data_IF_209962229847
#
_entry.id   IF_209962229847
#
_cell.length_a   1.000
_cell.length_b   1.000
_cell.length_c   1.000
_cell.angle_alpha   90.00
_cell.angle_beta   90.00
_cell.angle_gamma   90.00
#
_symmetry.space_group_name_H-M   'P 1'
#
loop_
_entity.id
_entity.type
_entity.pdbx_description
1 polymer ?
#
# COMPACT_ATOMS: atom_id res chain seq x y z
N UNK A 1 -13.93 20.70 18.46
CA UNK A 1 -13.21 20.14 16.75
C UNK A 1 -12.11 19.71 17.03
N UNK A 2 -12.00 19.79 15.12
CA UNK A 2 -10.59 18.98 15.19
C UNK A 2 -9.62 19.91 15.05
N UNK A 3 -9.98 21.52 14.45
CA UNK A 3 -8.99 22.26 14.76
C UNK A 3 -7.92 22.46 16.03
N UNK A 4 -8.77 22.13 17.32
CA UNK A 4 -8.45 22.56 18.38
C UNK A 4 -7.56 21.37 18.87
N UNK A 5 -8.37 20.37 18.86
CA UNK A 5 -7.69 18.50 18.90
C UNK A 5 -6.02 18.62 18.09
N UNK A 6 -5.94 19.35 17.01
CA UNK A 6 -5.33 19.31 16.25
C UNK A 6 -3.78 20.38 16.85
N UNK A 7 -4.69 22.10 17.45
CA UNK A 7 -3.64 22.52 18.42
C UNK A 7 -2.89 21.80 19.38
N UNK A 8 -3.92 21.20 20.68
CA UNK A 8 -3.58 20.93 21.32
C UNK A 8 -2.19 19.73 20.94
N UNK A 9 -2.75 18.84 20.41
CA UNK A 9 -1.69 17.98 19.56
C UNK A 9 -0.56 18.02 19.82
N UNK A 10 -0.29 19.41 18.96
CA UNK A 10 0.63 20.45 18.00
C UNK A 10 1.43 19.40 16.93
N UNK A 11 0.36 18.99 16.31
CA UNK A 11 0.64 18.24 15.26
C UNK A 11 -0.76 17.96 14.23
N UNK A 12 -0.40 18.02 12.42
CA UNK A 12 -1.34 18.36 11.95
C UNK A 12 -0.74 17.08 10.71
N UNK A 13 -1.97 16.22 11.10
CA UNK A 13 -1.32 14.42 9.92
C UNK A 13 -2.32 14.33 8.56
N UNK A 14 -1.43 14.77 7.66
CA UNK A 14 -1.35 15.03 6.13
C UNK A 14 -1.87 13.25 5.65
N UNK A 15 -3.14 12.96 5.04
CA UNK A 15 -2.99 11.98 3.90
C UNK A 15 -2.40 12.15 2.38
N UNK A 16 -2.06 11.32 2.11
CA UNK A 16 -1.39 11.50 0.80
C UNK A 16 -0.88 10.32 -0.18
N UNK A 17 -1.01 10.39 -1.59
CA UNK A 17 -0.94 8.90 -2.26
C UNK A 17 0.40 9.07 -3.01
N UNK A 18 1.71 8.79 -2.38
CA UNK A 18 2.88 9.37 -2.99
C UNK A 18 3.73 8.74 -4.21
N UNK A 19 2.14 8.75 -5.41
CA UNK A 19 2.46 7.80 -6.82
C UNK A 19 2.40 8.48 -7.82
N UNK A 20 2.04 10.19 -7.25
CA UNK A 20 1.97 11.04 -8.42
C UNK A 20 2.49 12.42 -8.21
N UNK A 21 3.61 11.93 -9.13
CA UNK A 21 4.31 13.40 -9.24
C UNK A 21 3.84 13.93 -10.59
N UNK A 22 4.41 15.66 -10.24
CA UNK A 22 5.00 16.12 -9.59
C UNK A 22 4.75 16.50 -8.12
N UNK A 23 3.39 16.25 -8.08
CA UNK A 23 2.14 16.79 -7.04
C UNK A 23 3.05 15.86 -5.69
N UNK A 24 3.15 14.73 -5.59
CA UNK A 24 3.44 13.92 -4.44
C UNK A 24 4.01 12.98 -5.03
N UNK A 25 5.07 12.64 -4.36
CA UNK A 25 5.88 11.18 -4.77
C UNK A 25 7.11 11.14 -3.57
N UNK A 26 8.06 9.78 -3.77
CA UNK A 26 8.96 9.44 -2.93
C UNK A 26 10.31 9.88 -3.37
N UNK A 27 10.90 10.93 -2.88
CA UNK A 27 12.56 10.89 -3.30
C UNK A 27 13.68 9.48 -2.23
N UNK A 28 13.52 8.67 -3.04
CA UNK A 28 14.23 7.52 -2.62
C UNK A 28 15.74 7.93 -2.09
N UNK A 29 16.22 9.14 -2.33
CA UNK A 29 17.37 9.52 -1.47
C UNK A 29 17.22 9.53 -0.28
N UNK A 30 16.14 10.36 0.44
CA UNK A 30 15.64 10.61 1.72
C UNK A 30 15.13 9.18 2.34
N UNK A 31 14.52 9.15 3.45
CA UNK A 31 14.03 8.49 4.88
C UNK A 31 13.41 9.38 6.03
N UNK A 32 12.06 8.62 6.48
CA UNK A 32 11.27 9.39 7.19
C UNK A 32 10.61 10.10 6.38
N UNK A 33 9.99 11.09 7.38
CA UNK A 33 9.08 11.78 6.52
C UNK A 33 10.00 12.77 5.42
N UNK A 34 11.21 12.76 5.80
CA UNK A 34 11.78 13.70 4.41
C UNK A 34 11.79 13.02 2.91
N UNK A 35 11.31 11.83 3.17
CA UNK A 35 11.05 11.06 1.78
C UNK A 35 9.87 11.18 0.97
N UNK A 36 8.90 12.44 1.12
CA UNK A 36 7.58 12.60 1.00
C UNK A 36 8.22 14.22 0.30
N UNK A 37 8.04 14.49 -0.80
CA UNK A 37 8.00 15.57 -1.92
C UNK A 37 7.25 15.53 -2.94
N UNK A 38 7.53 16.75 -3.06
CA UNK A 38 6.15 17.47 -4.33
C UNK A 38 5.55 18.72 -4.25
N UNK A 39 4.59 19.53 -5.27
CA UNK A 39 4.09 20.77 -4.78
C UNK A 39 3.20 20.32 -3.63
N UNK A 40 2.22 18.90 -3.35
CA UNK A 40 1.14 19.27 -2.69
C UNK A 40 1.50 18.95 -1.15
N UNK A 41 3.12 17.97 -1.02
CA UNK A 41 3.90 18.34 0.16
C UNK A 41 4.52 19.59 0.57
N UNK A 42 4.71 20.29 -0.20
CA UNK A 42 5.20 21.81 0.33
C UNK A 42 4.22 22.60 0.41
N UNK A 43 2.57 22.43 -0.43
CA UNK A 43 1.59 23.13 0.52
C UNK A 43 1.43 22.57 1.52
N UNK A 44 1.13 21.12 2.14
CA UNK A 44 1.15 20.64 3.15
C UNK A 44 1.71 21.19 4.79
N UNK A 45 3.45 21.28 4.10
CA UNK A 45 4.31 22.33 5.22
C UNK A 45 4.28 23.33 5.18
N UNK A 46 3.59 24.30 4.27
CA UNK A 46 3.28 25.68 4.31
C UNK A 46 2.04 25.27 5.46
N UNK A 47 0.80 24.68 5.13
CA UNK A 47 -0.13 24.73 6.08
C UNK A 47 0.05 24.53 7.35
N UNK A 48 0.62 23.68 7.83
CA UNK A 48 1.10 23.17 9.15
C UNK A 48 1.95 24.23 9.91
N UNK A 49 3.13 24.78 9.06
CA UNK A 49 3.82 26.02 9.10
C UNK A 49 3.03 27.14 9.23
N UNK A 50 1.75 27.46 8.96
CA UNK A 50 0.93 28.62 9.20
C UNK A 50 0.10 28.80 10.68
N UNK A 51 -0.29 27.25 10.49
CA UNK A 51 -1.14 26.75 11.90
C UNK A 51 -0.51 26.50 13.09
N UNK A 52 1.06 26.59 13.03
CA UNK A 52 2.41 26.82 14.34
C UNK A 52 1.96 25.35 14.67
N UNK A 53 2.29 24.15 13.84
CA UNK A 53 1.90 22.76 14.31
C UNK A 53 3.11 21.99 13.37
N UNK A 54 3.39 20.71 13.83
CA UNK A 54 4.57 19.83 13.46
C UNK A 54 3.30 19.05 12.14
N UNK A 55 4.36 18.93 10.87
CA UNK A 55 3.48 17.87 9.90
C UNK A 55 3.96 16.73 10.01
N UNK A 56 3.05 15.54 9.97
CA UNK A 56 3.25 14.27 10.04
C UNK A 56 2.39 13.74 8.23
N UNK A 57 3.01 13.41 7.05
CA UNK A 57 2.80 12.41 6.62
C UNK A 57 2.00 11.02 6.65
N UNK A 58 1.16 11.01 6.34
CA UNK A 58 0.46 9.56 6.73
C UNK A 58 0.21 9.09 5.14
N UNK A 59 1.27 7.98 4.09
CA UNK A 59 1.17 8.36 2.70
C UNK A 59 0.40 6.50 3.07
N UNK A 60 -0.30 6.59 1.44
CA UNK A 60 -0.93 5.34 1.68
C UNK A 60 -1.93 5.40 0.05
N UNK A 61 -2.30 4.28 -0.77
CA UNK A 61 -3.50 4.74 -1.51
C UNK A 61 -4.07 5.80 -2.14
N UNK A 62 -4.26 6.06 -2.88
CA UNK A 62 -5.47 7.12 -3.16
C UNK A 62 -6.90 6.78 -2.37
N UNK A 63 -7.21 5.49 -2.71
CA UNK A 63 -8.50 5.59 -2.03
C UNK A 63 -8.45 4.85 -0.14
N UNK A 64 -7.49 5.10 0.00
CA UNK A 64 -7.09 4.36 1.61
C UNK A 64 -6.82 6.09 1.99
N UNK A 65 -6.65 6.94 1.36
CA UNK A 65 -6.76 8.31 2.08
C UNK A 65 -7.79 8.66 2.06
N UNK A 66 -8.65 8.62 1.11
CA UNK A 66 -10.42 8.93 1.16
C UNK A 66 -10.91 8.33 2.41
N UNK A 67 -10.68 7.00 2.52
CA UNK A 67 -11.08 6.22 3.53
C UNK A 67 -10.49 6.86 4.94
N UNK A 68 -9.39 7.14 5.14
CA UNK A 68 -8.70 7.59 6.39
C UNK A 68 -9.27 8.68 6.44
N UNK A 69 -9.80 10.08 6.05
CA UNK A 69 -10.35 11.10 6.05
C UNK A 69 -11.50 10.83 6.52
N UNK A 70 -12.60 10.00 6.54
CA UNK A 70 -13.88 9.59 6.67
C UNK A 70 -14.01 8.92 7.92
N UNK A 71 -12.58 8.01 8.15
CA UNK A 71 -12.32 7.37 9.90
C UNK A 71 -11.89 8.44 10.62
N UNK A 72 -11.21 9.72 10.61
CA UNK A 72 -10.43 10.64 10.95
C UNK A 72 -9.45 10.22 11.43
N UNK A 73 -8.81 9.37 10.84
CA UNK A 73 -7.33 8.86 10.88
C UNK A 73 -6.21 10.05 10.51
N UNK A 74 -6.56 10.90 9.53
CA UNK A 74 -5.57 12.15 8.83
C UNK A 74 -6.65 13.47 8.89
N UNK A 75 -6.28 14.31 9.34
CA UNK A 75 -6.88 15.53 9.69
C UNK A 75 -7.33 16.23 8.41
N UNK A 76 -6.24 16.19 7.33
CA UNK A 76 -6.66 16.61 6.08
C UNK A 76 -6.03 15.68 4.86
N UNK A 77 -6.77 15.50 3.52
CA UNK A 77 -6.02 14.91 2.26
C UNK A 77 -5.48 15.71 2.13
N UNK A 78 -3.92 16.03 0.98
CA UNK A 78 -3.86 16.83 0.08
C UNK A 78 -3.18 15.61 -0.80
N UNK A 79 -3.55 15.36 -2.00
CA UNK A 79 -3.12 14.57 -2.77
C UNK A 79 -3.74 14.84 -4.31
N UNK A 80 -3.47 15.89 -5.02
CA UNK A 80 -3.99 15.69 -5.83
C UNK A 80 -5.71 15.73 -6.34
N UNK A 81 -6.67 16.28 -4.95
CA UNK A 81 -7.74 15.64 -4.99
C UNK A 81 -8.64 17.12 -5.78
N UNK A 82 -9.28 16.57 -7.01
CA UNK A 82 -10.01 17.14 -7.78
C UNK A 82 -11.58 17.14 -6.82
N UNK A 83 -12.30 18.37 -6.99
CA UNK A 83 -13.47 18.81 -6.37
C UNK A 83 -14.54 17.97 -7.36
N UNK A 84 -15.78 17.12 -6.55
CA UNK A 84 -16.75 16.58 -7.06
C UNK A 84 -18.33 16.72 -6.58
N UNK A 85 -19.22 17.32 -6.87
CA UNK A 85 -19.89 17.21 -5.83
C UNK A 85 -20.71 16.49 -4.65
N UNK A 86 -20.36 14.99 -4.94
CA UNK A 86 -20.48 13.54 -5.01
C UNK A 86 -19.34 13.70 -3.47
N UNK A 87 -18.18 14.40 -3.98
CA UNK A 87 -16.97 14.10 -3.17
C UNK A 87 -16.96 15.01 -2.03
N UNK A 88 -18.04 16.73 -1.71
CA UNK A 88 -18.61 17.45 -1.31
C UNK A 88 -19.44 16.93 -0.72
N UNK A 89 -20.29 16.07 -0.67
CA UNK A 89 -21.03 15.13 0.30
C UNK A 89 -20.75 14.43 1.33
N UNK A 90 -19.24 14.12 1.13
CA UNK A 90 -19.01 13.02 2.08
C UNK A 90 -17.77 13.58 3.02
N UNK A 91 -17.10 14.90 2.38
CA UNK A 91 -16.01 15.44 2.87
C UNK A 91 -16.05 17.42 2.82
N UNK A 92 -15.39 17.97 3.56
CA UNK A 92 -15.36 19.48 4.01
C UNK A 92 -14.15 19.66 2.52
N UNK A 93 -14.44 20.18 1.32
CA UNK A 93 -13.64 20.86 0.66
C UNK A 93 -12.76 22.30 0.55
N UNK A 94 -11.92 22.13 0.02
CA UNK A 94 -11.23 23.77 0.70
C UNK A 94 -11.51 24.65 -0.97
N UNK A 95 -11.03 25.89 -1.25
CA UNK A 95 -10.97 26.73 -2.67
C UNK A 95 -10.12 26.00 -3.52
N UNK A 96 -10.12 25.81 -4.58
CA UNK A 96 -9.56 25.56 -5.50
C UNK A 96 -7.79 26.22 -5.40
N UNK A 97 -6.46 25.40 -5.49
CA UNK A 97 -5.20 25.31 -6.04
C UNK A 97 -4.90 24.87 -7.24
N UNK A 98 -3.94 25.12 -7.41
CA UNK A 98 -3.11 24.65 -8.72
C UNK A 98 -4.04 24.82 -9.95
N UNK A 99 -4.69 26.18 -10.08
CA UNK A 99 -5.73 26.43 -11.24
C UNK A 99 -5.31 27.14 -12.84
N UNK A 100 -4.09 26.95 -12.99
CA UNK A 100 -3.52 26.99 -13.95
C UNK A 100 -3.76 26.79 -15.18
N UNK A 101 -4.17 26.76 -16.78
CA UNK A 101 -3.97 26.11 -17.81
C UNK A 101 -2.77 25.42 -17.81
N UNK A 102 -1.54 25.58 -17.47
CA UNK A 102 -0.29 25.13 -17.74
C UNK A 102 0.13 23.79 -16.57
N UNK A 103 -1.56 23.52 -15.80
CA UNK A 103 -1.14 22.65 -14.69
C UNK A 103 -1.91 21.76 -13.90
N UNK A 104 -3.41 22.38 -14.63
CA UNK A 104 -4.54 21.95 -14.09
C UNK A 104 -5.69 21.03 -14.91
N UNK A 105 -5.16 20.71 -16.44
CA UNK A 105 -5.58 19.69 -17.18
C UNK A 105 -5.63 18.53 -16.78
N UNK A 106 -6.56 18.06 -17.67
CA UNK A 106 -6.49 16.00 -17.58
C UNK A 106 -6.68 15.74 -18.87
N UNK A 107 -5.70 14.84 -18.92
CA UNK A 107 -5.54 14.18 -20.48
C UNK A 107 -5.68 12.79 -20.11
N UNK A 108 -5.39 11.95 -21.79
CA UNK A 108 -5.29 10.76 -21.84
C UNK A 108 -4.51 10.14 -22.57
N UNK A 109 -3.20 9.11 -22.15
CA UNK A 109 -2.47 8.65 -22.59
C UNK A 109 -2.72 7.46 -23.51
N UNK A 110 -2.23 7.04 -24.83
CA UNK A 110 -2.34 6.03 -26.20
C UNK A 110 -1.24 5.49 -26.07
N UNK A 111 -0.98 4.55 -26.69
CA UNK A 111 -0.17 4.14 -27.34
C UNK A 111 0.76 5.15 -28.50
N UNK A 112 1.76 5.08 -29.07
CA UNK A 112 2.08 5.86 -29.92
C UNK A 112 1.77 5.31 -30.82
N UNK A 113 2.03 3.80 -31.35
CA UNK A 113 1.69 3.70 -32.69
C UNK A 113 0.14 4.20 -33.07
N UNK A 114 -0.68 4.08 -31.98
CA UNK A 114 -2.33 4.64 -32.39
C UNK A 114 -2.21 6.06 -32.10
N UNK A 115 -1.01 6.95 -32.36
CA UNK A 115 -1.16 8.37 -32.81
C UNK A 115 -2.13 9.02 -33.37
N UNK A 116 -1.58 8.40 -35.18
CA UNK A 116 -2.55 8.97 -36.02
C UNK A 116 -3.82 8.56 -35.91
N UNK A 117 -4.15 7.45 -35.09
CA UNK A 117 -5.36 7.03 -35.30
C UNK A 117 -6.74 7.42 -34.25
N UNK A 118 -5.91 8.24 -32.89
CA UNK A 118 -6.87 8.75 -32.07
C UNK A 118 -6.02 10.36 -31.69
N UNK A 119 -7.44 11.25 -31.69
CA UNK A 119 -6.75 12.36 -31.69
C UNK A 119 -7.49 13.49 -30.61
N UNK A 120 -8.94 12.66 -30.57
CA UNK A 120 -9.92 13.14 -29.87
C UNK A 120 -10.58 12.16 -29.10
N UNK A 121 -11.25 12.12 -28.02
CA UNK A 121 -12.32 11.55 -26.93
C UNK A 121 -12.79 10.91 -27.81
N UNK A 122 -14.20 11.54 -28.95
CA UNK A 122 -14.62 10.67 -29.56
C UNK A 122 -13.84 9.47 -30.73
N UNK A 123 -12.85 9.67 -30.64
CA UNK A 123 -11.53 8.47 -31.30
C UNK A 123 -11.80 7.37 -30.35
N UNK A 124 -12.01 7.48 -29.11
CA UNK A 124 -12.26 6.46 -28.05
C UNK A 124 -13.81 5.64 -27.84
N UNK A 125 -14.20 6.13 -28.88
CA UNK A 125 -15.34 5.67 -28.55
C UNK A 125 -15.54 4.16 -28.59
N UNK A 126 -16.58 3.39 -27.32
CA UNK A 126 -16.78 2.12 -27.04
C UNK A 126 -15.29 1.34 -26.70
N UNK A 127 -14.53 2.07 -27.07
CA UNK A 127 -12.99 1.44 -26.56
C UNK A 127 -12.66 1.20 -25.11
N UNK A 128 -11.85 0.52 -24.80
CA UNK A 128 -11.11 0.23 -22.69
C UNK A 128 -10.87 1.10 -22.54
N UNK A 129 -11.14 2.16 -21.58
CA UNK A 129 -10.47 3.27 -21.02
C UNK A 129 -9.87 3.57 -19.75
N UNK A 130 -8.91 2.77 -19.24
CA UNK A 130 -8.17 2.95 -17.84
C UNK A 130 -8.15 4.52 -17.08
N UNK A 131 -8.55 4.46 -15.85
CA UNK A 131 -9.05 5.19 -15.20
C UNK A 131 -8.35 5.28 -13.30
N UNK A 132 -7.73 5.76 -12.34
CA UNK A 132 -8.01 5.31 -10.92
C UNK A 132 -9.17 5.21 -10.54
N UNK A 133 -9.40 4.39 -9.69
CA UNK A 133 -11.00 3.86 -9.24
C UNK A 133 -11.39 5.03 -8.00
N UNK A 134 -12.22 6.20 -8.40
CA UNK A 134 -12.94 6.97 -7.73
C UNK A 134 -12.37 8.33 -7.91
N UNK A 135 -11.25 8.65 -8.96
CA UNK A 135 -10.80 9.98 -9.66
C UNK A 135 -12.00 10.51 -10.28
N UNK A 136 -11.67 11.83 -10.78
CA UNK A 136 -12.23 12.64 -11.34
C UNK A 136 -12.38 12.40 -12.99
N UNK A 137 -10.97 11.60 -13.42
CA UNK A 137 -10.68 11.13 -14.42
C UNK A 137 -11.24 9.63 -15.04
N UNK A 138 -11.67 8.97 -13.77
CA UNK A 138 -13.12 8.13 -14.02
C UNK A 138 -14.50 8.40 -14.53
N UNK A 139 -14.51 9.71 -13.59
CA UNK A 139 -16.02 10.61 -13.86
C UNK A 139 -15.67 11.19 -15.43
N UNK A 140 -14.68 11.85 -16.01
CA UNK A 140 -14.45 12.52 -17.54
C UNK A 140 -14.93 10.95 -18.73
N UNK A 141 -14.51 9.98 -17.89
CA UNK A 141 -13.88 8.88 -19.15
C UNK A 141 -15.26 8.68 -19.30
N UNK A 142 -16.44 8.15 -17.94
CA UNK A 142 -17.81 7.77 -18.30
C UNK A 142 -18.81 9.14 -18.79
N UNK A 143 -18.23 10.54 -18.92
CA UNK A 143 -19.51 11.34 -19.10
C UNK A 143 -18.68 12.07 -20.61
N UNK A 144 -17.90 12.42 -21.08
CA UNK A 144 -17.28 12.50 -22.10
C UNK A 144 -16.81 11.53 -23.22
N UNK A 145 -16.31 10.24 -22.77
CA UNK A 145 -15.56 9.50 -23.81
C UNK A 145 -17.48 8.40 -24.07
N UNK A 146 -17.73 8.86 -25.33
CA UNK A 146 -19.29 7.54 -25.58
C UNK A 146 -18.84 5.92 -25.33
N UNK A 147 -19.72 5.79 -25.02
CA UNK A 147 -20.02 4.24 -25.10
C UNK A 147 -18.70 3.82 -24.05
N UNK A 148 -17.50 4.26 -23.31
CA UNK A 148 -16.03 3.62 -22.75
C UNK A 148 -16.51 3.23 -22.05
N UNK A 149 -15.79 2.12 -21.90
CA UNK A 149 -15.82 0.37 -21.10
C UNK A 149 -15.03 0.85 -20.32
N UNK A 150 -15.26 1.26 -19.24
CA UNK A 150 -14.22 1.56 -17.77
C UNK A 150 -13.28 0.73 -17.45
N UNK A 151 -12.32 0.65 -17.56
CA UNK A 151 -11.73 -0.39 -16.52
C UNK A 151 -10.77 0.39 -15.31
N UNK A 152 -11.60 0.05 -13.71
CA UNK A 152 -11.16 1.09 -12.80
C UNK A 152 -9.27 0.32 -12.79
N UNK A 153 -8.52 0.96 -12.31
CA UNK A 153 -7.33 0.64 -11.63
C UNK A 153 -7.06 1.14 -10.21
N UNK A 154 -5.73 0.71 -9.73
CA UNK A 154 -5.40 1.59 -8.33
C UNK A 154 -4.32 2.19 -8.40
N UNK A 155 -3.70 2.15 -9.24
CA UNK A 155 -2.62 2.89 -9.68
C UNK A 155 -2.73 3.51 -11.18
N UNK A 156 -1.80 4.35 -11.91
CA UNK A 156 -1.58 4.75 -13.28
C UNK A 156 -0.94 3.96 -13.95
N UNK A 157 0.06 3.48 -13.06
CA UNK A 157 0.97 2.58 -13.52
C UNK A 157 0.75 1.58 -13.72
N UNK A 158 -0.34 0.78 -13.26
CA UNK A 158 -1.08 -0.38 -13.54
C UNK A 158 -2.13 -0.36 -14.79
N UNK A 159 -2.37 1.16 -15.07
CA UNK A 159 -3.01 1.58 -16.31
C UNK A 159 -2.30 1.45 -17.43
N UNK A 160 -0.79 2.11 -17.42
CA UNK A 160 -0.26 2.06 -18.53
C UNK A 160 0.90 0.22 -18.70
N UNK A 161 0.67 -0.04 -17.88
CA UNK A 161 0.94 -1.48 -18.11
C UNK A 161 -0.33 -2.22 -18.63
N UNK A 162 -1.15 -2.12 -18.47
CA UNK A 162 -2.52 -2.23 -19.40
C UNK A 162 -2.25 -1.84 -20.96
N UNK A 163 -2.08 -0.74 -20.82
CA UNK A 163 -2.07 0.15 -22.14
C UNK A 163 -0.97 -0.83 -23.11
N UNK A 164 0.19 -0.75 -22.69
CA UNK A 164 1.28 -1.47 -23.28
C UNK A 164 1.14 -2.80 -23.60
N UNK A 165 0.32 -3.65 -23.02
CA UNK A 165 0.11 -4.92 -23.34
C UNK A 165 -1.46 -4.93 -24.06
N UNK A 166 -1.58 -3.67 -24.63
CA UNK A 166 -3.20 -4.02 -24.95
C UNK A 166 -4.55 -4.23 -24.57
N UNK A 167 -4.40 -4.58 -23.20
CA UNK A 167 -5.80 -4.67 -22.57
C UNK A 167 -6.72 -3.94 -22.61
N UNK A 168 -6.09 -2.58 -22.61
CA UNK A 168 -6.71 -0.75 -22.69
C UNK A 168 -6.13 -0.07 -23.92
N UNK A 169 -7.34 1.02 -24.39
CA UNK A 169 -6.28 1.38 -25.83
C UNK A 169 -6.27 2.67 -25.37
N UNK A 170 -6.40 3.34 -24.07
CA UNK A 170 -6.13 4.50 -23.45
C UNK A 170 -5.89 4.35 -21.98
N UNK A 171 -5.44 5.36 -21.44
CA UNK A 171 -5.38 5.75 -19.68
C UNK A 171 -5.66 7.11 -19.47
N UNK A 172 -6.62 7.81 -18.45
CA UNK A 172 -7.09 8.63 -18.20
C UNK A 172 -6.16 9.22 -17.24
N UNK A 173 -5.72 10.54 -16.61
CA UNK A 173 -5.02 10.87 -15.80
C UNK A 173 -4.47 12.49 -16.24
N UNK A 174 -4.07 13.03 -14.75
CA UNK A 174 -3.70 14.59 -15.23
C UNK A 174 -2.81 14.55 -16.60
N UNK A 175 -2.86 15.89 -16.71
CA UNK A 175 -2.26 16.73 -18.12
C UNK A 175 -0.49 16.25 -17.66
N UNK A 176 -0.44 16.82 -16.50
CA UNK A 176 1.48 16.76 -16.16
C UNK A 176 1.75 14.88 -16.05
N UNK A 177 0.85 14.85 -15.53
CA UNK A 177 1.14 12.89 -15.33
C UNK A 177 1.19 12.46 -16.86
N UNK A 178 0.69 13.02 -17.49
CA UNK A 178 0.47 12.24 -18.78
C UNK A 178 1.83 12.65 -19.57
N UNK A 179 2.64 13.99 -19.40
CA UNK A 179 3.79 14.19 -20.15
C UNK A 179 4.67 13.79 -19.43
N UNK A 180 4.78 13.56 -18.18
CA UNK A 180 5.78 12.78 -18.32
C UNK A 180 6.23 11.29 -18.31
N UNK A 181 4.77 10.85 -18.01
CA UNK A 181 4.83 9.50 -18.78
C UNK A 181 5.45 9.34 -20.19
N UNK A 182 4.97 10.14 -21.12
CA UNK A 182 5.34 10.37 -22.07
C UNK A 182 6.61 11.04 -23.02
N UNK A 183 7.35 11.62 -21.68
CA UNK A 183 8.69 12.16 -21.85
C UNK A 183 9.39 10.59 -21.70
N UNK A 184 9.58 10.11 -20.95
CA UNK A 184 10.00 8.66 -20.07
C UNK A 184 9.53 7.55 -20.90
N UNK A 185 8.67 7.53 -21.79
CA UNK A 185 8.09 6.25 -22.79
C UNK A 185 7.91 6.70 -24.15
N UNK A 186 9.00 6.45 -24.96
CA UNK A 186 8.74 6.78 -25.96
C UNK A 186 7.72 5.60 -27.07
N UNK A 187 7.31 4.55 -26.69
CA UNK A 187 5.87 3.87 -26.82
C UNK A 187 4.75 4.87 -26.69
N UNK A 188 4.79 5.73 -25.95
CA UNK A 188 3.31 6.31 -25.46
C UNK A 188 3.22 7.33 -26.21
N UNK A 189 1.88 8.47 -26.01
CA UNK A 189 1.74 9.55 -26.77
C UNK A 189 0.17 9.84 -25.68
N UNK A 190 0.09 11.14 -25.88
CA UNK A 190 -1.08 12.06 -25.04
C UNK A 190 -1.94 12.23 -26.18
N UNK A 191 -2.99 11.70 -25.85
CA UNK A 191 -4.27 12.33 -26.94
C UNK A 191 -4.08 13.96 -27.40
N UNK A 192 -4.13 14.44 -28.23
CA UNK A 192 -4.04 15.64 -28.60
C UNK A 192 -5.04 16.42 -27.90
N UNK A 193 -6.50 16.20 -27.82
CA UNK A 193 -7.61 16.27 -26.96
C UNK A 193 -7.41 15.60 -25.66
N UNK A 194 -7.97 17.53 -24.73
CA UNK A 194 -7.67 17.41 -23.53
C UNK A 194 -9.40 16.64 -22.91
N UNK A 195 -9.43 16.65 -21.91
CA UNK A 195 -10.97 16.70 -21.16
C UNK A 195 -11.67 17.97 -20.91
N UNK A 196 -12.75 18.22 -20.87
CA UNK A 196 -13.46 19.53 -20.77
C UNK A 196 -13.46 19.82 -19.28
N UNK A 197 -12.98 20.72 -18.59
CA UNK A 197 -13.31 21.02 -17.08
C UNK A 197 -14.24 21.99 -16.81
N UNK A 198 -14.97 21.89 -15.77
CA UNK A 198 -15.86 22.85 -15.40
C UNK A 198 -15.48 24.17 -15.12
N UNK A 199 -15.16 24.96 -15.18
CA UNK A 199 -14.68 26.15 -14.44
C UNK A 199 -14.30 26.32 -12.99
N UNK A 200 -16.03 25.87 -12.67
CA UNK A 200 -16.06 25.93 -10.95
C UNK A 200 -15.41 24.71 -10.21
N UNK A 201 -14.92 23.48 -10.65
CA UNK A 201 -14.75 22.66 -10.33
C UNK A 201 -12.99 22.44 -10.61
N UNK A 202 -12.68 23.27 -11.45
CA UNK A 202 -10.70 23.92 -11.86
C UNK A 202 -10.20 23.99 -10.55
N UNK A 203 -9.10 23.16 -10.79
CA UNK A 203 -7.85 22.90 -9.13
C UNK A 203 -8.24 21.84 -8.49
N UNK A 204 -7.36 21.41 -7.87
CA UNK A 204 -7.00 20.94 -6.95
C UNK A 204 -7.75 21.26 -5.32
N UNK A 205 -8.25 20.30 -4.35
CA UNK A 205 -8.90 20.88 -3.35
C UNK A 205 -8.06 20.13 -1.71
N UNK A 206 -8.11 20.75 -0.63
CA UNK A 206 -7.56 19.67 0.11
C UNK A 206 -9.13 19.65 0.35
N UNK A 207 -8.98 18.09 1.85
CA UNK A 207 -10.44 17.64 1.95
C UNK A 207 -10.00 17.58 3.31
N UNK A 208 -10.73 17.72 4.35
CA UNK A 208 -10.80 17.46 5.34
C UNK A 208 -12.60 16.90 5.94
N UNK A 209 -12.65 16.20 7.23
CA UNK A 209 -13.63 15.03 7.22
C UNK A 209 -14.55 15.92 7.86
N UNK A 210 -16.05 15.21 7.08
CA UNK A 210 -17.27 16.22 6.83
C UNK A 210 -17.67 16.72 8.65
N UNK A 211 -18.09 18.59 7.87
CA UNK A 211 -18.58 19.10 9.26
C UNK A 211 -17.51 20.24 10.16
N UNK A 212 -16.26 19.77 9.52
CA UNK A 212 -15.07 20.53 10.39
C UNK A 212 -14.77 21.88 9.20
N UNK A 213 -15.70 22.35 9.07
CA UNK A 213 -16.05 24.09 8.83
C UNK A 213 -14.86 24.97 9.39
N UNK A 214 -14.37 24.98 10.66
CA UNK A 214 -13.72 26.11 11.13
C UNK A 214 -12.43 25.21 10.99
N UNK A 215 -11.64 24.30 10.76
CA UNK A 215 -10.55 23.37 9.79
C UNK A 215 -10.59 24.03 8.69
N UNK A 216 -11.51 23.96 8.07
CA UNK A 216 -11.25 24.05 6.40
C UNK A 216 -11.50 25.54 5.85
N UNK A 217 -12.14 26.42 7.05
CA UNK A 217 -11.71 27.99 7.17
C UNK A 217 -10.42 28.63 7.02
N UNK A 218 -9.74 28.09 8.31
CA UNK A 218 -8.20 28.29 8.25
C UNK A 218 -7.71 27.55 6.88
N UNK A 219 -7.68 26.49 6.62
CA UNK A 219 -7.48 25.65 5.45
C UNK A 219 -7.26 27.26 4.21
N UNK A 220 -8.83 27.61 4.32
CA UNK A 220 -8.91 28.07 2.52
C UNK A 220 -8.58 29.82 3.33
N UNK A 221 -8.04 30.44 4.55
CA UNK A 221 -7.12 31.61 4.47
C UNK A 221 -5.76 31.38 4.14
N UNK A 222 -5.20 30.22 4.66
CA UNK A 222 -4.26 29.86 4.07
C UNK A 222 -3.87 29.83 2.62
N UNK A 223 -5.18 28.97 1.52
CA UNK A 223 -4.99 28.61 0.78
C UNK A 223 -5.20 30.67 -0.33
N UNK A 224 -5.94 31.27 0.19
CA UNK A 224 -6.10 32.33 -0.56
C UNK A 224 -4.72 33.11 -0.60
N UNK A 225 -3.80 33.34 0.50
CA UNK A 225 -2.02 33.70 0.87
C UNK A 225 -1.68 33.37 -0.25
N UNK A 226 -1.93 31.70 -0.66
CA UNK A 226 -1.02 30.75 -1.56
C UNK A 226 -1.60 31.02 -2.97
N UNK A 227 -2.56 31.45 -2.91
CA UNK A 227 -2.86 31.39 -4.65
C UNK A 227 -2.91 32.98 -4.90
N UNK A 228 -2.63 34.13 -3.85
CA UNK A 228 -2.69 35.14 -4.32
C UNK A 228 -1.13 35.32 -4.29
N UNK A 229 -0.25 34.41 -3.74
CA UNK A 229 1.14 35.00 -4.39
C UNK A 229 2.06 34.19 -5.28
N UNK A 230 1.28 33.03 -5.78
CA UNK A 230 1.38 32.03 -6.58
C UNK A 230 2.52 31.11 -6.14
N UNK A 231 2.45 30.87 -5.08
CA UNK A 231 3.58 29.49 -4.44
C UNK A 231 3.52 28.35 -4.88
N UNK A 232 2.25 27.95 -5.33
CA UNK A 232 2.02 26.59 -5.62
C UNK A 232 2.82 26.86 -7.03
N UNK A 233 2.49 27.18 -7.68
CA UNK A 233 2.86 27.30 -9.14
C UNK A 233 4.76 27.80 -9.22
N UNK A 234 5.41 28.09 -8.28
CA UNK A 234 6.85 27.87 -7.77
C UNK A 234 7.28 26.33 -7.34
N UNK A 235 6.66 25.92 -6.39
CA UNK A 235 6.64 24.80 -5.95
C UNK A 235 6.36 23.49 -6.63
N UNK A 236 5.69 23.80 -7.79
CA UNK A 236 5.36 22.79 -8.74
C UNK A 236 6.22 22.81 -9.96
N UNK A 237 6.74 23.70 -10.29
CA UNK A 237 7.78 24.17 -10.89
C UNK A 237 9.26 23.54 -10.20
N UNK A 238 9.81 23.53 -9.12
CA UNK A 238 10.93 22.98 -8.44
C UNK A 238 10.46 21.67 -8.18
N UNK A 239 8.93 20.76 -7.93
CA UNK A 239 8.98 19.47 -7.51
C UNK A 239 8.76 18.65 -9.09
N UNK A 240 8.68 19.65 -10.42
CA UNK A 240 9.00 18.98 -11.53
C UNK A 240 10.13 18.53 -12.25
N UNK A 241 10.77 19.50 -11.99
CA UNK A 241 12.50 19.56 -11.68
C UNK A 241 13.29 18.66 -11.05
N UNK A 242 12.32 18.38 -9.92
CA UNK A 242 12.91 17.23 -9.00
C UNK A 242 12.50 16.04 -8.97
N UNK A 243 11.34 15.79 -9.73
CA UNK A 243 11.00 14.36 -10.33
C UNK A 243 11.39 13.95 -11.34
N UNK A 244 11.83 14.95 -12.42
CA UNK A 244 12.46 14.63 -13.70
C UNK A 244 14.42 14.46 -13.59
N UNK A 245 15.00 15.19 -12.48
CA UNK A 245 16.10 14.91 -11.87
C UNK A 245 16.56 13.77 -11.61
N UNK A 246 15.63 13.26 -11.00
CA UNK A 246 15.76 11.42 -9.79
C UNK A 246 16.39 10.59 -10.13
N UNK A 247 15.79 10.47 -11.67
CA UNK A 247 16.32 9.04 -11.85
C UNK A 247 16.11 9.01 -13.57
N UNK A 248 17.27 9.41 -14.06
CA UNK A 248 17.42 9.57 -15.54
C UNK A 248 18.07 7.84 -16.29
N UNK A 249 17.20 7.14 -17.02
CA UNK A 249 16.92 5.97 -17.34
C UNK A 249 17.84 6.69 -18.48
N UNK A 250 19.02 5.52 -18.83
CA UNK A 250 19.40 6.09 -20.36
C UNK A 250 19.46 4.59 -21.46
N UNK A 251 19.65 3.49 -20.57
CA UNK A 251 19.48 2.27 -21.02
C UNK A 251 18.12 1.61 -22.13
N UNK A 252 18.59 1.34 -22.95
CA UNK A 252 17.48 1.03 -24.02
C UNK A 252 17.38 -0.46 -23.56
N UNK A 253 15.93 -0.90 -24.03
CA UNK A 253 15.59 -2.19 -24.10
C UNK A 253 15.48 -2.61 -22.67
N UNK A 254 14.40 -3.97 -22.48
CA UNK A 254 14.03 -4.51 -21.39
C UNK A 254 15.31 -4.81 -20.19
N UNK A 255 15.94 -5.60 -20.63
CA UNK A 255 16.87 -5.81 -19.86
C UNK A 255 18.07 -4.82 -19.45
N UNK A 256 18.31 -4.17 -21.09
CA UNK A 256 19.37 -3.20 -19.79
C UNK A 256 18.56 -2.01 -18.86
N UNK A 257 17.43 -1.35 -19.13
CA UNK A 257 16.57 -1.15 -18.20
C UNK A 257 16.57 -1.74 -17.10
N UNK A 258 16.20 -3.27 -16.49
CA UNK A 258 16.77 -3.56 -15.31
C UNK A 258 17.52 -3.59 -15.05
N UNK A 259 19.18 -3.66 -15.72
CA UNK A 259 20.60 -3.43 -14.55
C UNK A 259 20.42 -1.92 -14.38
N UNK A 260 20.14 -1.15 -14.82
CA UNK A 260 20.37 -0.35 -14.62
C UNK A 260 19.47 0.70 -13.34
N UNK A 261 18.49 -0.34 -13.13
CA UNK A 261 17.28 0.11 -11.91
C UNK A 261 17.42 -0.34 -11.26
N UNK A 262 18.31 -1.69 -11.28
CA UNK A 262 19.19 -2.95 -10.12
C UNK A 262 20.60 -1.87 -9.37
N UNK A 263 21.01 -1.18 -10.54
CA UNK A 263 22.43 -0.32 -10.27
C UNK A 263 22.04 0.62 -9.27
N UNK A 264 20.86 1.49 -9.93
CA UNK A 264 20.25 2.89 -9.04
C UNK A 264 19.65 2.48 -7.83
N UNK A 265 19.04 1.35 -8.08
CA UNK A 265 17.70 1.12 -6.82
C UNK A 265 18.46 0.21 -5.87
N UNK A 266 19.67 -0.75 -5.70
CA UNK A 266 19.91 -1.85 -5.10
C UNK A 266 19.93 -1.32 -3.03
N UNK A 267 19.97 0.00 -2.95
CA UNK A 267 19.73 -0.15 -1.43
C UNK A 267 18.75 0.17 -0.92
N UNK A 268 17.83 0.36 -2.04
CA UNK A 268 16.61 0.75 -1.63
C UNK A 268 15.39 -0.51 -1.62
N UNK A 269 16.19 -1.58 -2.51
CA UNK A 269 15.88 -3.09 -2.89
C UNK A 269 16.15 -3.72 -1.26
N UNK A 270 17.10 -3.83 -1.37
CA UNK A 270 17.74 -4.77 0.27
C UNK A 270 16.99 -3.90 1.26
N UNK A 271 17.05 -2.57 1.47
CA UNK A 271 15.91 -2.22 2.53
C UNK A 271 14.85 -2.41 2.90
N UNK A 272 13.97 -2.48 1.45
CA UNK A 272 12.89 -2.83 1.37
C UNK A 272 12.67 -4.87 1.73
N UNK A 273 13.61 -5.59 0.88
CA UNK A 273 13.95 -7.13 1.73
C UNK A 273 14.25 -6.87 2.97
N UNK A 274 15.00 -6.28 3.89
CA UNK A 274 15.10 -6.11 5.22
C UNK A 274 13.93 -5.92 6.03
N UNK A 275 13.00 -5.47 5.23
CA UNK A 275 11.80 -4.48 6.12
C UNK A 275 10.94 -5.56 6.33
N UNK A 276 10.55 -6.56 4.89
CA UNK A 276 9.88 -7.64 4.40
C UNK A 276 10.33 -9.11 5.25
N UNK A 277 11.63 -9.55 5.31
CA UNK A 277 12.52 -10.27 6.49
C UNK A 277 11.89 -10.26 7.80
N UNK A 278 12.38 -8.86 8.30
CA UNK A 278 11.67 -8.85 9.84
C UNK A 278 9.92 -8.49 9.84
N UNK A 279 9.67 -7.91 9.18
CA UNK A 279 8.25 -8.22 9.13
C UNK A 279 7.77 -9.56 9.49
N UNK A 280 8.04 -10.63 7.94
CA UNK A 280 7.65 -11.55 8.70
C UNK A 280 8.19 -13.05 9.59
N UNK A 281 9.69 -12.23 9.78
CA UNK A 281 10.35 -13.37 11.35
C UNK A 281 9.45 -12.22 12.72
N UNK A 282 9.27 -11.83 12.62
CA UNK A 282 8.27 -10.79 13.84
C UNK A 282 7.25 -11.46 14.35
N UNK A 283 6.58 -11.71 12.95
CA UNK A 283 4.91 -11.94 12.86
C UNK A 283 5.20 -13.74 13.05
N UNK A 284 5.81 -14.65 12.42
CA UNK A 284 5.83 -15.64 13.13
C UNK A 284 6.71 -15.93 14.26
N UNK A 285 7.17 -15.47 14.55
CA UNK A 285 8.14 -15.47 16.41
C UNK A 285 7.04 -15.25 17.28
N UNK A 286 6.15 -13.83 17.56
CA UNK A 286 5.01 -13.60 18.23
C UNK A 286 3.66 -14.37 17.86
N UNK A 287 3.56 -14.70 16.22
CA UNK A 287 2.41 -15.59 16.00
C UNK A 287 2.83 -17.23 16.74
N UNK A 288 3.89 -17.50 16.87
CA UNK A 288 4.01 -18.68 17.35
C UNK A 288 4.47 -18.84 18.56
N UNK A 289 4.35 -17.96 19.64
CA UNK A 289 4.19 -18.04 20.83
C UNK A 289 2.29 -17.86 21.28
N UNK A 290 1.72 -16.83 20.44
CA UNK A 290 0.08 -16.79 20.58
C UNK A 290 -0.66 -17.88 20.21
N UNK A 291 -0.25 -18.29 18.73
CA UNK A 291 -0.78 -19.54 18.27
C UNK A 291 -0.69 -20.95 19.30
N UNK A 292 0.50 -21.20 19.64
CA UNK A 292 1.11 -22.15 21.20
C UNK A 292 -0.18 -22.19 22.08
N UNK A 293 -0.22 -21.15 22.58
CA UNK A 293 -1.29 -20.91 23.76
C UNK A 293 -2.25 -21.23 23.14
N UNK A 294 -3.18 -20.60 21.89
CA UNK A 294 -4.36 -21.06 21.46
C UNK A 294 -4.55 -22.53 21.06
N UNK A 295 -3.37 -23.31 20.82
CA UNK A 295 -2.97 -24.79 20.17
C UNK A 295 -3.64 -25.60 21.79
N UNK A 296 -2.75 -25.17 22.90
CA UNK A 296 -3.15 -25.78 24.29
C UNK A 296 -4.25 -25.27 24.56
N UNK A 297 -4.70 -24.08 24.54
CA UNK A 297 -6.31 -24.25 25.06
C UNK A 297 -7.18 -24.79 23.99
N UNK A 298 -7.50 -24.85 22.79
CA UNK A 298 -8.21 -26.13 21.99
C UNK A 298 -7.93 -27.95 21.80
N UNK A 299 -6.50 -27.84 22.69
CA UNK A 299 -6.68 -29.42 23.33
C UNK A 299 -7.16 -29.29 25.38
N UNK A 300 -7.66 -28.51 25.40
CA UNK A 300 -8.54 -28.45 26.91
C UNK A 300 -9.69 -28.76 27.11
N UNK A 301 -9.88 -29.90 28.19
CA UNK A 301 -11.25 -30.39 28.31
C UNK A 301 -12.44 -29.75 28.71
N UNK A 302 -11.94 -28.36 28.54
CA UNK A 302 -13.29 -27.61 29.07
C UNK A 302 -13.70 -26.87 27.33
N UNK A 303 -15.10 -27.70 27.14
CA UNK A 303 -15.87 -27.63 25.83
C UNK A 303 -15.99 -26.18 25.21
N UNK A 304 -16.21 -25.35 25.60
CA UNK A 304 -16.74 -23.83 26.11
C UNK A 304 -15.41 -22.93 25.65
N UNK A 305 -13.94 -23.18 26.45
CA UNK A 305 -12.92 -23.04 26.08
C UNK A 305 -12.09 -23.00 24.83
N UNK A 306 -12.46 -24.75 24.39
CA UNK A 306 -12.12 -24.99 23.37
C UNK A 306 -12.97 -24.64 22.02
N UNK A 307 -14.06 -24.32 22.31
CA UNK A 307 -14.90 -23.56 21.02
C UNK A 307 -14.61 -22.37 20.71
N UNK A 308 -14.57 -21.56 21.81
CA UNK A 308 -13.82 -20.05 21.71
C UNK A 308 -12.49 -19.67 20.30
N UNK A 309 -11.43 -20.99 21.49
CA UNK A 309 -10.25 -20.61 20.20
C UNK A 309 -10.83 -21.27 19.12
N UNK A 310 -11.34 -22.19 18.97
CA UNK A 310 -11.71 -23.10 17.51
C UNK A 310 -12.56 -21.16 16.87
N UNK A 311 -13.72 -21.14 17.73
CA UNK A 311 -13.99 -19.84 16.78
C UNK A 311 -13.25 -18.80 16.44
N UNK A 312 -12.02 -18.76 17.12
CA UNK A 312 -11.38 -17.62 16.44
C UNK A 312 -10.35 -17.77 15.43
N UNK A 313 -9.50 -19.45 15.71
CA UNK A 313 -8.82 -20.24 14.95
C UNK A 313 -9.67 -19.89 13.04
N UNK A 314 -10.70 -20.09 13.14
CA UNK A 314 -11.58 -20.60 11.84
C UNK A 314 -11.96 -19.64 11.22
N UNK A 315 -12.43 -18.41 12.04
CA UNK A 315 -12.29 -16.73 11.69
C UNK A 315 -11.19 -16.27 10.93
N UNK A 316 -9.88 -16.65 11.75
CA UNK A 316 -8.83 -15.59 11.02
C UNK A 316 -8.31 -16.47 9.80
N UNK A 317 -8.82 -17.74 9.87
CA UNK A 317 -8.38 -18.53 8.68
C UNK A 317 -9.66 -18.32 7.59
N UNK A 318 -10.71 -18.43 7.99
CA UNK A 318 -11.65 -18.25 7.24
C UNK A 318 -11.82 -16.90 6.65
N UNK A 319 -11.12 -15.87 6.79
CA UNK A 319 -11.01 -14.48 6.49
C UNK A 319 -9.82 -14.37 5.60
N UNK A 320 -9.89 -13.56 4.58
CA UNK A 320 -8.63 -12.70 3.48
C UNK A 320 -7.79 -11.79 4.47
N UNK A 321 -6.82 -12.11 4.07
CA UNK A 321 -5.49 -11.22 4.86
C UNK A 321 -5.82 -9.80 5.06
N UNK A 322 -6.19 -9.56 3.51
CA UNK A 322 -6.25 -8.15 3.38
C UNK A 322 -7.32 -7.31 4.06
N UNK A 323 -8.85 -8.12 4.09
CA UNK A 323 -9.63 -7.55 4.73
C UNK A 323 -9.54 -7.46 6.37
N UNK A 324 -8.64 -8.41 6.99
CA UNK A 324 -8.14 -8.50 8.39
C UNK A 324 -7.01 -7.15 8.60
N UNK A 325 -6.84 -6.66 7.54
CA UNK A 325 -5.17 -5.78 7.73
C UNK A 325 -5.93 -4.32 7.64
N UNK A 326 -6.77 -4.14 6.86
CA UNK A 326 -8.16 -2.63 6.78
C UNK A 326 -9.02 -2.65 8.52
N UNK A 327 -9.51 -3.83 8.79
CA UNK A 327 -10.14 -4.06 9.93
C UNK A 327 -9.63 -3.72 11.16
N UNK A 328 -8.10 -4.43 11.44
CA UNK A 328 -7.44 -3.96 12.65
C UNK A 328 -6.94 -2.94 12.62
N UNK A 329 -6.38 -2.47 11.44
CA UNK A 329 -5.94 -1.05 10.99
C UNK A 329 -6.72 -0.05 11.57
N UNK A 330 -7.95 -0.17 11.17
CA UNK A 330 -9.45 0.83 11.49
C UNK A 330 -9.54 1.03 13.29
N UNK A 331 -9.90 -0.56 13.63
CA UNK A 331 -9.92 -0.72 15.13
C UNK A 331 -8.64 0.11 16.08
N UNK A 332 -7.60 -0.58 15.77
CA UNK A 332 -6.71 0.17 16.51
C UNK A 332 -6.52 1.71 16.45
N UNK A 333 -6.71 2.15 15.56
CA UNK A 333 -6.95 3.91 15.53
C UNK A 333 -7.94 4.28 15.57
N UNK A 334 -9.28 3.62 15.85
CA UNK A 334 -10.46 3.90 16.82
C UNK A 334 -10.12 4.20 18.21
N UNK A 335 -9.33 2.70 18.48
CA UNK A 335 -8.97 2.19 20.29
C UNK A 335 -8.05 3.44 20.75
N UNK A 336 -6.91 4.37 19.62
CA UNK A 336 -5.88 4.91 20.26
C UNK A 336 -6.11 6.04 19.35
N UNK A 337 -7.11 7.15 19.23
CA UNK A 337 -7.54 8.19 18.46
C UNK A 337 -6.40 8.24 17.27
N UNK A 338 -6.13 7.56 17.15
CA UNK A 338 -4.95 7.82 15.57
C UNK A 338 -3.37 7.94 16.13
N UNK A 339 -3.72 7.49 17.36
CA UNK A 339 -1.90 7.61 18.15
C UNK A 339 -0.98 6.27 18.03
N UNK A 340 -1.41 5.38 17.23
CA UNK A 340 -1.04 4.47 17.10
C UNK A 340 -0.19 4.21 15.53
N UNK A 341 1.12 4.00 15.43
CA UNK A 341 2.21 4.07 14.43
C UNK A 341 1.39 3.24 13.44
N UNK A 342 1.34 3.18 12.15
CA UNK A 342 0.70 2.63 11.26
C UNK A 342 1.54 0.79 10.76
N UNK A 343 2.69 0.92 10.97
CA UNK A 343 3.79 -0.14 11.15
C UNK A 343 3.39 -0.78 12.36
N UNK A 344 2.60 -0.46 13.20
CA UNK A 344 2.51 -1.29 14.51
C UNK A 344 1.26 -1.91 14.70
N UNK A 345 0.18 -1.31 13.70
CA UNK A 345 -0.69 -1.76 13.61
C UNK A 345 -0.61 -2.37 12.35
N UNK A 346 -0.20 -2.48 11.86
CA UNK A 346 0.12 -3.54 10.08
C UNK A 346 0.77 -4.92 10.85
N UNK A 347 1.68 -4.87 12.01
CA UNK A 347 2.44 -6.11 12.72
C UNK A 347 1.65 -6.86 13.45
N UNK A 348 0.75 -6.20 14.61
CA UNK A 348 -0.43 -6.87 15.53
C UNK A 348 -1.12 -6.88 14.43
N UNK A 349 -1.79 -7.07 12.80
CA UNK A 349 -2.81 -7.60 12.55
C UNK A 349 -2.08 -8.70 12.03
N UNK A 350 -0.52 -8.89 11.21
CA UNK A 350 -0.22 -9.94 10.97
C UNK A 350 -0.21 -10.93 11.85
N UNK A 351 0.19 -10.51 12.80
CA UNK A 351 0.14 -11.51 14.55
C UNK A 351 -0.75 -11.99 14.69
N UNK A 352 -1.57 -11.42 14.91
CA UNK A 352 -3.29 -12.39 14.71
C UNK A 352 -2.96 -13.03 13.74
N UNK A 353 -3.12 -13.13 12.70
CA UNK A 353 -3.42 -13.87 11.63
C UNK A 353 -2.63 -14.83 11.49
N UNK A 354 -1.27 -15.06 11.43
CA UNK A 354 -0.20 -15.49 11.53
C UNK A 354 -0.64 -16.83 12.87
N UNK A 355 -1.01 -16.17 14.21
CA UNK A 355 -0.52 -16.88 14.97
C UNK A 355 -2.19 -18.34 15.22
N UNK A 356 -3.46 -17.86 14.55
CA UNK A 356 -4.06 -18.41 14.42
C UNK A 356 -3.65 -20.02 12.97
N UNK A 357 -3.09 -19.62 11.58
CA UNK A 357 -2.43 -21.02 11.61
C UNK A 357 -1.07 -21.33 12.33
N UNK A 358 -0.59 -20.85 12.54
CA UNK A 358 0.72 -21.69 14.08
C UNK A 358 -0.33 -22.14 14.73
N UNK A 359 -1.51 -21.79 15.36
CA UNK A 359 -2.27 -22.84 16.48
C UNK A 359 -2.58 -24.06 15.86
N UNK A 360 -2.82 -23.94 14.18
CA UNK A 360 -3.42 -24.91 14.24
C UNK A 360 -2.07 -26.09 13.65
N UNK A 361 -1.07 -25.12 13.27
CA UNK A 361 0.15 -26.11 12.85
C UNK A 361 0.58 -26.98 14.20
N UNK A 362 0.84 -26.14 15.30
CA UNK A 362 1.47 -26.91 16.63
C UNK A 362 -0.01 -27.70 16.93
N UNK A 363 -1.41 -27.92 16.70
CA UNK A 363 -2.08 -28.81 17.01
C UNK A 363 -2.31 -29.93 16.55
N UNK A 364 -1.53 -29.75 15.09
CA UNK A 364 -1.47 -31.35 14.00
C UNK A 364 -0.43 -31.76 14.47
N UNK A 365 0.61 -30.90 14.57
CA UNK A 365 2.18 -31.36 15.19
C UNK A 365 1.67 -32.31 15.89
N UNK A 366 1.39 -31.69 16.97
CA UNK A 366 0.99 -32.96 18.69
C UNK A 366 -0.30 -34.16 17.68
N UNK A 367 -0.99 -33.74 17.31
CA UNK A 367 -1.87 -35.00 16.92
C UNK A 367 -1.22 -36.00 15.98
N UNK A 368 -0.27 -35.56 14.91
CA UNK A 368 0.70 -36.67 14.62
C UNK A 368 1.64 -37.04 15.07
N UNK A 369 1.69 -37.50 16.53
CA UNK A 369 2.26 -38.39 17.28
C UNK A 369 1.51 -39.84 17.26
N UNK A 370 2.18 -40.92 16.93
CA UNK A 370 1.16 -42.53 17.17
C UNK A 370 0.47 -42.10 18.39
N UNK A 371 -0.55 -42.79 18.28
CA UNK A 371 -1.41 -42.83 19.49
C UNK A 371 -0.82 -43.87 20.37
N UNK A 372 0.05 -44.94 20.14
CA UNK A 372 0.48 -45.87 20.75
C UNK A 372 1.60 -45.69 21.73
N UNK A 373 1.99 -44.13 21.70
CA UNK A 373 3.01 -43.49 22.29
C UNK A 373 2.19 -42.75 23.67
N UNK A 374 1.05 -42.33 23.22
CA UNK A 374 0.05 -42.01 24.58
C UNK A 374 -0.14 -43.10 25.22
N UNK A 375 -1.16 -43.81 24.52
CA UNK A 375 -1.05 -45.34 25.05
C UNK A 375 -0.32 -46.05 26.45
N UNK A 376 1.11 -46.38 25.95
CA UNK A 376 2.59 -46.61 26.34
C UNK A 376 2.37 -46.18 27.96
N UNK A 377 2.47 -44.40 27.48
CA UNK A 377 2.82 -43.87 28.91
C UNK A 377 2.25 -43.46 29.43
N UNK A 378 0.81 -44.12 29.41
CA UNK A 378 -0.50 -43.82 30.44
C UNK A 378 -0.19 -45.71 31.10
N UNK A 379 -0.37 -46.42 30.44
CA UNK A 379 0.05 -48.25 31.13
C UNK A 379 1.32 -47.63 31.91
N UNK A 380 2.27 -47.06 31.61
CA UNK A 380 3.47 -46.62 32.67
C UNK A 380 3.38 -46.33 33.79
N UNK A 381 1.92 -45.72 34.11
CA UNK A 381 1.16 -44.66 34.86
C UNK A 381 2.17 -43.29 35.26
N UNK A 382 2.52 -42.45 33.38
CA UNK A 382 3.18 -41.06 33.61
C UNK A 382 1.72 -40.43 33.94
N UNK A 383 1.77 -39.70 34.24
CA UNK A 383 0.85 -37.98 34.80
C UNK A 383 0.85 -37.29 32.98
N UNK A 384 -0.38 -36.72 32.53
CA UNK A 384 -0.58 -36.14 31.63
C UNK A 384 0.54 -35.25 30.99
N UNK A 385 1.02 -34.37 31.70
CA UNK A 385 2.16 -33.15 31.93
C UNK A 385 3.35 -34.00 31.52
N UNK A 386 4.01 -35.40 31.83
CA UNK A 386 4.72 -35.98 32.10
C UNK A 386 5.01 -36.52 30.81
N UNK A 387 3.79 -36.75 29.99
CA UNK A 387 3.32 -37.60 29.34
C UNK A 387 3.49 -36.21 27.93
N UNK A 388 3.36 -35.19 28.11
CA UNK A 388 3.18 -34.65 27.34
C UNK A 388 4.53 -33.69 26.89
N UNK A 389 5.53 -33.33 27.82
CA UNK A 389 6.35 -32.82 28.21
C UNK A 389 7.35 -34.04 27.34
N UNK A 390 8.01 -35.12 27.94
CA UNK A 390 8.86 -35.76 27.72
C UNK A 390 8.70 -36.62 26.26
N UNK A 391 7.61 -37.37 26.26
CA UNK A 391 7.22 -37.94 24.96
C UNK A 391 6.47 -37.24 24.19
N UNK A 392 5.74 -36.46 24.05
CA UNK A 392 4.55 -36.10 23.08
C UNK A 392 5.67 -35.00 22.41
N UNK A 393 5.35 -34.05 22.86
CA UNK A 393 6.22 -32.61 22.63
C UNK A 393 7.70 -32.69 22.13
N UNK A 394 8.68 -33.88 22.37
CA UNK A 394 9.68 -33.51 21.82
C UNK A 394 9.36 -34.53 20.73
N UNK A 395 8.42 -35.32 20.40
CA UNK A 395 7.80 -35.85 18.67
C UNK A 395 7.56 -35.10 18.27
N UNK A 396 6.89 -34.11 18.70
CA UNK A 396 5.37 -33.17 17.72
C UNK A 396 6.76 -32.06 17.13
N UNK A 397 8.23 -31.39 17.52
CA UNK A 397 8.36 -30.73 17.66
C UNK A 397 9.27 -30.62 15.98
N UNK A 398 9.39 -32.26 15.51
CA UNK A 398 10.20 -32.99 14.28
C UNK A 398 9.33 -32.18 13.01
N UNK A 399 7.68 -32.38 13.58
CA UNK A 399 6.81 -32.16 12.39
C UNK A 399 6.91 -30.33 12.27
N UNK A 400 6.71 -30.22 13.68
CA UNK A 400 6.05 -28.40 14.12
C UNK A 400 7.09 -27.83 13.29
N UNK A 401 8.14 -27.82 13.37
CA UNK A 401 9.58 -26.56 13.13
C UNK A 401 9.73 -26.60 11.45
N UNK A 402 9.28 -27.97 10.55
CA UNK A 402 9.90 -27.54 9.35
C UNK A 402 8.00 -26.47 9.04
N UNK A 403 7.21 -27.11 9.32
CA UNK A 403 5.69 -25.97 8.98
C UNK A 403 6.01 -25.10 9.62
N UNK A 404 6.47 -24.64 10.95
CA UNK A 404 6.59 -22.78 10.62
C UNK A 404 7.95 -22.27 10.01
N UNK A 405 8.67 -22.72 9.77
CA UNK A 405 9.33 -22.53 8.75
C UNK A 405 8.38 -22.19 7.07
N UNK A 406 7.56 -23.48 6.98
CA UNK A 406 6.87 -22.97 5.86
C UNK A 406 5.88 -21.82 5.67
N UNK A 407 5.46 -21.78 6.88
CA UNK A 407 4.75 -20.29 7.59
C UNK A 407 5.97 -19.24 7.27
N UNK A 408 7.05 -19.00 7.95
CA UNK A 408 7.80 -17.95 7.65
C UNK A 408 7.86 -17.83 6.22
N UNK A 409 8.19 -18.45 5.31
CA UNK A 409 8.32 -18.30 3.99
C UNK A 409 6.96 -17.60 3.10
N UNK A 410 5.88 -18.14 3.84
CA UNK A 410 4.47 -17.67 3.34
C UNK A 410 4.33 -16.35 3.84
N UNK A 411 4.48 -16.38 5.12
CA UNK A 411 4.60 -14.53 5.71
C UNK A 411 5.24 -13.79 4.82
N UNK A 412 6.36 -13.93 4.43
CA UNK A 412 7.56 -13.17 3.40
C UNK A 412 6.27 -12.79 2.12
N UNK A 413 5.22 -13.43 1.59
CA UNK A 413 4.71 -13.24 0.54
C UNK A 413 3.34 -12.83 0.89
N UNK A 414 3.22 -12.84 1.95
CA UNK A 414 1.62 -11.84 2.39
C UNK A 414 2.17 -10.87 2.86
N UNK A 415 3.46 -10.54 3.21
CA UNK A 415 3.67 -9.16 4.01
C UNK A 415 3.74 -8.08 2.73
N UNK A 416 3.96 -8.62 1.38
CA UNK A 416 3.09 -7.50 0.37
C UNK A 416 1.96 -6.92 0.18
N UNK A 417 1.18 -7.70 0.94
CA UNK A 417 -0.34 -6.69 0.81
C UNK A 417 0.02 -5.67 1.83
N UNK A 418 0.37 -5.57 2.49
CA UNK A 418 0.92 -4.37 3.38
C UNK A 418 1.30 -3.08 2.94
N UNK A 419 2.04 -3.10 1.19
CA UNK A 419 2.38 -1.95 0.41
C UNK A 419 1.33 -1.08 0.75
N UNK A 420 -0.37 -1.49 0.78
CA UNK A 420 -1.13 -0.64 0.29
C UNK A 420 -1.32 0.46 1.55
N UNK A 421 -0.34 0.52 2.94
CA UNK A 421 -0.47 1.04 3.71
C UNK A 421 1.03 2.06 3.63
N UNK A 422 1.81 1.70 2.52
CA UNK A 422 3.28 2.58 2.51
C UNK A 422 4.20 2.10 3.63
N UNK A 423 4.37 0.84 4.32
CA UNK A 423 5.30 0.55 5.11
C UNK A 423 7.29 0.32 4.72
N UNK A 424 6.91 0.30 3.61
CA UNK A 424 8.72 0.57 3.21
C UNK A 424 9.27 -1.29 2.93
N UNK A 425 7.91 -1.85 2.64
CA UNK A 425 8.40 -3.49 2.52
C UNK A 425 8.94 -3.80 1.02
N UNK A 426 9.27 -4.60 0.41
CA UNK A 426 9.92 -5.03 -0.96
C UNK A 426 9.02 -4.30 -2.02
N UNK A 427 7.34 -4.96 -1.86
CA UNK A 427 6.24 -4.31 -2.95
C UNK A 427 5.92 -2.61 -2.22
N UNK A 428 5.77 -2.16 -1.61
CA UNK A 428 6.30 -0.60 -1.39
C UNK A 428 7.21 0.00 -2.23
N UNK A 429 8.22 -0.98 -2.05
CA UNK A 429 9.50 0.01 -2.93
C UNK A 429 9.28 -0.30 -4.35
N UNK A 430 8.81 -1.10 -4.90
CA UNK A 430 8.32 -1.41 -6.50
C UNK A 430 7.85 -0.18 -6.86
N UNK A 431 6.85 0.05 -5.63
CA UNK A 431 5.64 1.04 -6.06
C UNK A 431 6.59 2.35 -6.56
N UNK A 432 7.56 3.09 -5.01
CA UNK A 432 8.46 3.74 -5.31
C UNK A 432 9.12 4.01 -6.48
N UNK A 433 9.86 2.49 -6.96
CA UNK A 433 10.27 2.91 -8.30
C UNK A 433 9.61 2.91 -9.15
N UNK A 434 8.76 2.26 -9.82
CA UNK A 434 7.83 2.31 -10.31
C UNK A 434 7.44 4.07 -11.30
N UNK A 435 6.93 4.59 -9.39
CA UNK A 435 6.78 6.18 -10.06
C UNK A 435 8.21 6.97 -10.26
N UNK A 436 9.51 6.23 -9.77
CA UNK A 436 10.49 7.30 -10.20
C UNK A 436 11.48 6.87 -11.77
N UNK A 437 10.95 5.93 -12.37
CA UNK A 437 11.36 5.86 -13.09
C UNK A 437 10.53 5.71 -14.45
N UNK A 438 9.30 5.34 -13.81
CA UNK A 438 7.77 5.48 -15.28
C UNK A 438 7.62 4.61 -15.98
N UNK A 439 8.35 3.05 -15.19
CA UNK A 439 8.32 1.97 -16.01
C UNK A 439 7.30 1.23 -15.16
N UNK A 440 6.46 0.69 -15.62
CA UNK A 440 5.63 -0.15 -14.79
C UNK A 440 5.93 -2.03 -14.66
N UNK A 441 6.93 -2.38 -15.65
CA UNK A 441 6.81 -4.05 -15.74
C UNK A 441 8.23 -4.28 -15.52
N UNK A 442 9.50 -3.77 -15.64
CA UNK A 442 10.80 -4.09 -15.08
C UNK A 442 11.24 -3.78 -13.55
N UNK A 443 10.38 -2.96 -12.99
CA UNK A 443 10.74 -3.20 -11.21
C UNK A 443 9.90 -4.32 -10.85
N UNK A 444 8.90 -4.67 -11.66
CA UNK A 444 7.94 -5.76 -10.88
C UNK A 444 8.89 -7.03 -11.01
N UNK A 445 9.06 -7.69 -12.56
CA UNK A 445 10.27 -8.76 -12.21
C UNK A 445 11.26 -8.42 -11.76
N UNK A 446 11.89 -7.67 -11.48
CA UNK A 446 13.22 -6.80 -10.36
C UNK A 446 12.55 -7.79 -9.32
N UNK A 447 11.58 -7.44 -8.40
CA UNK A 447 11.43 -7.39 -7.11
C UNK A 447 10.21 -8.80 -7.37
N UNK A 448 9.67 -9.32 -7.91
CA UNK A 448 9.39 -10.67 -8.31
C UNK A 448 10.57 -11.49 -8.27
N UNK A 449 11.50 -11.43 -8.88
CA UNK A 449 13.02 -12.45 -8.70
C UNK A 449 13.60 -11.97 -7.67
N UNK A 450 13.67 -11.24 -7.17
CA UNK A 450 13.78 -11.14 -5.45
C UNK A 450 12.79 -12.18 -4.57
N UNK A 451 11.84 -11.94 -4.85
CA UNK A 451 10.78 -12.73 -3.72
C UNK A 451 11.08 -14.25 -4.12
N UNK A 452 11.09 -14.73 -5.43
CA UNK A 452 11.67 -15.93 -5.99
C UNK A 452 13.07 -16.66 -5.25
N UNK A 453 13.80 -15.78 -5.64
CA UNK A 453 15.19 -16.59 -5.65
C UNK A 453 15.02 -16.63 -3.03
N UNK A 454 14.90 -15.35 -2.75
CA UNK A 454 14.75 -15.61 -1.27
C UNK A 454 13.80 -16.72 -0.77
N UNK A 455 12.71 -16.64 -0.89
CA UNK A 455 11.35 -17.78 -0.56
C UNK A 455 12.23 -18.98 -1.21
N UNK A 456 12.50 -19.63 -2.78
CA UNK A 456 12.99 -20.75 -3.09
C UNK A 456 14.60 -21.44 -2.57
N UNK A 457 15.12 -19.97 -1.92
CA UNK A 457 16.15 -21.03 -1.19
C UNK A 457 16.04 -21.06 0.53
N UNK A 458 15.16 -19.89 0.59
CA UNK A 458 14.22 -20.75 2.29
C UNK A 458 13.96 -21.73 2.31
N UNK A 459 13.00 -22.46 1.20
CA UNK A 459 12.56 -23.57 1.08
C UNK A 459 13.43 -24.65 0.87
N UNK A 460 14.79 -24.34 0.00
CA UNK A 460 15.89 -25.82 -0.07
C UNK A 460 16.04 -25.96 1.56
N UNK A 461 16.33 -24.60 2.30
CA UNK A 461 16.90 -24.90 3.48
C UNK A 461 16.03 -25.22 4.64
N UNK A 462 14.89 -25.82 4.04
CA UNK A 462 13.72 -25.76 5.14
C UNK A 462 13.76 -27.56 4.82
N UNK A 463 13.75 -27.60 3.39
CA UNK A 463 13.27 -29.36 3.18
C UNK A 463 14.93 -30.14 3.80
N UNK A 464 15.44 -29.44 3.34
CA UNK A 464 17.59 -29.85 3.75
C UNK A 464 17.49 -30.19 6.05
N UNK A 465 16.76 -28.96 6.63
CA UNK A 465 16.81 -29.10 7.84
C UNK A 465 15.66 -30.66 8.09
N UNK A 466 14.54 -31.01 7.53
CA UNK A 466 13.56 -31.69 7.76
C UNK A 466 13.87 -33.15 7.28
N UNK A 467 14.88 -33.40 6.20
CA UNK A 467 15.62 -34.55 5.76
C UNK A 467 16.83 -35.15 7.35
N UNK A 468 17.28 -34.26 7.92
CA UNK A 468 18.13 -33.94 8.92
C UNK A 468 17.18 -34.47 10.35
N UNK A 469 16.04 -33.72 10.44
CA UNK A 469 14.97 -34.28 11.65
C UNK A 469 14.67 -35.29 11.35
N UNK A 470 14.64 -36.26 10.07
CA UNK A 470 14.10 -37.19 10.15
C UNK A 470 14.43 -38.75 9.87
N UNK A 471 15.84 -38.34 9.91
CA UNK A 471 16.90 -39.43 10.14
C UNK A 471 17.19 -39.76 11.19
N UNK A 472 17.30 -38.67 12.35
CA UNK A 472 17.21 -39.10 13.94
C UNK A 472 16.12 -39.96 14.64
N UNK A 473 15.75 -40.95 14.11
CA UNK A 473 14.63 -41.89 13.93
C UNK A 473 14.98 -43.18 14.16
#
# INVERSE_FOLDING_TARGET
DLLDKIQERGELIVGTSPDFPPNEFIDSTKTGQAQYVGSDIELAKYIAKKMGVKLTIKASSFDTVLANLQTEEIDLAITGLAYTPARAQQMEMSIGYNINEDTGGQAVIISKKDEEKYKKLTDLTGLKVAAQQGSIQQQYTEDQIPDAKLQSISTIDDGVALLKNGTVQAVACSEGTADEYVEKNSELAKLDELFNIDQDYAGNRVGAPLGEKRLMDEVNKILKEVNKKGLYEEWYKAAKKQSSEQFTLTATGFFGTCVQIVQYCWPQLLKGLGITLGLAAITVIFGTIIGGLFALVKLSKNKIVQAIAGVYVELIRGTPLLLQLWLFINIFSYLTNGNMPMIVSVIIALIINSSAYVAEIIRSGIQSVDKGQREAAKSLGMSNVHMMTKIIIPQAIKNILPALGNEFVMMIKETSLASTFYIGELMTVNSVIKSATYKSIEPLVIVGLIYFIVTYSLSKLIKYMEGKLSVSD
#
